data_IF_831795406844
#
_entry.id   IF_831795406844
#
_cell.length_a   1.000
_cell.length_b   1.000
_cell.length_c   1.000
_cell.angle_alpha   90.00
_cell.angle_beta   90.00
_cell.angle_gamma   90.00
#
_symmetry.space_group_name_H-M   'P 1'
#
loop_
_entity.id
_entity.type
_entity.pdbx_description
1 polymer ?
#
# COMPACT_ATOMS: atom_id res chain seq x y z
N UNK A 1 19.12 -19.32 -9.08
CA UNK A 1 17.75 -18.53 -8.51
C UNK A 1 16.95 -19.32 -9.69
N UNK A 2 15.53 -19.03 -8.95
CA UNK A 2 14.52 -19.28 -10.60
C UNK A 2 14.89 -18.72 -11.83
N UNK A 3 15.17 -17.14 -11.63
CA UNK A 3 15.62 -16.75 -13.12
C UNK A 3 16.98 -17.01 -13.52
N UNK A 4 18.16 -17.73 -13.00
CA UNK A 4 19.33 -18.07 -13.67
C UNK A 4 18.94 -19.11 -14.19
N UNK A 5 17.79 -20.26 -13.22
CA UNK A 5 17.21 -21.69 -14.38
C UNK A 5 17.07 -21.07 -15.59
N UNK A 6 16.30 -19.88 -15.62
CA UNK A 6 15.22 -19.60 -17.04
C UNK A 6 16.43 -19.07 -17.56
N UNK A 7 17.36 -18.84 -17.29
CA UNK A 7 18.32 -18.49 -18.35
C UNK A 7 18.95 -19.50 -19.29
N UNK A 8 19.30 -20.62 -18.59
CA UNK A 8 19.70 -21.94 -19.12
C UNK A 8 18.87 -22.08 -21.16
N UNK A 9 17.56 -21.76 -20.78
CA UNK A 9 16.62 -21.86 -21.99
C UNK A 9 16.34 -20.87 -22.82
N UNK A 10 17.53 -19.87 -22.52
CA UNK A 10 17.50 -18.62 -23.61
C UNK A 10 18.03 -19.27 -25.14
N UNK A 11 18.88 -20.73 -24.73
CA UNK A 11 19.90 -21.15 -25.43
C UNK A 11 19.14 -21.72 -26.60
N UNK A 12 17.82 -22.28 -26.26
CA UNK A 12 17.22 -22.95 -26.98
C UNK A 12 16.07 -21.96 -28.12
N UNK A 13 16.72 -22.09 -29.46
CA UNK A 13 15.63 -21.09 -30.43
C UNK A 13 14.25 -21.08 -30.14
N UNK A 14 13.32 -22.64 -29.59
CA UNK A 14 11.75 -22.30 -29.36
C UNK A 14 11.52 -21.75 -27.96
N UNK A 15 12.33 -21.90 -27.50
CA UNK A 15 11.97 -21.57 -26.11
C UNK A 15 12.55 -20.22 -25.45
N UNK A 16 13.37 -19.70 -25.82
CA UNK A 16 14.36 -18.19 -25.83
C UNK A 16 13.23 -17.22 -25.37
N UNK A 17 12.08 -16.76 -26.10
CA UNK A 17 11.21 -15.62 -26.03
C UNK A 17 10.34 -16.10 -24.80
N UNK A 18 9.75 -17.42 -25.07
CA UNK A 18 9.25 -17.63 -23.51
C UNK A 18 9.96 -17.31 -22.01
N UNK A 19 11.47 -18.05 -22.43
CA UNK A 19 12.29 -17.94 -21.27
C UNK A 19 12.42 -16.28 -20.61
N UNK A 20 12.72 -15.59 -21.99
CA UNK A 20 12.81 -13.98 -21.56
C UNK A 20 12.24 -13.20 -20.69
N UNK A 21 10.46 -13.91 -21.72
CA UNK A 21 9.28 -13.50 -20.87
C UNK A 21 9.22 -13.71 -19.02
N UNK A 22 9.28 -14.53 -18.87
CA UNK A 22 9.17 -15.08 -17.69
C UNK A 22 10.48 -14.63 -16.95
N UNK A 23 11.72 -14.33 -17.34
CA UNK A 23 12.33 -13.09 -16.22
C UNK A 23 12.23 -12.19 -16.39
N UNK A 24 12.08 -11.72 -17.65
CA UNK A 24 11.00 -10.55 -17.37
C UNK A 24 10.01 -10.44 -16.30
N UNK A 25 9.27 -10.79 -16.18
CA UNK A 25 8.32 -10.90 -15.39
C UNK A 25 8.59 -11.09 -14.04
N UNK A 26 9.93 -12.06 -13.66
CA UNK A 26 10.37 -11.93 -12.51
C UNK A 26 10.98 -11.21 -11.99
N UNK A 27 11.64 -10.25 -12.65
CA UNK A 27 12.70 -8.97 -12.64
C UNK A 27 11.69 -7.81 -12.36
N UNK A 28 10.29 -7.62 -13.15
CA UNK A 28 9.33 -6.90 -13.02
C UNK A 28 8.74 -6.66 -11.82
N UNK A 29 8.17 -8.56 -11.09
CA UNK A 29 7.63 -8.27 -9.62
C UNK A 29 8.80 -8.13 -8.67
N UNK A 30 10.43 -8.18 -8.75
CA UNK A 30 10.91 -8.07 -7.94
C UNK A 30 11.26 -5.92 -7.99
N UNK A 31 11.23 -5.30 -8.93
CA UNK A 31 11.07 -4.25 -8.83
C UNK A 31 9.55 -3.68 -7.89
N UNK A 32 8.72 -4.56 -8.80
CA UNK A 32 7.38 -3.87 -7.72
C UNK A 32 7.60 -4.04 -6.34
N UNK A 33 7.97 -5.25 -5.67
CA UNK A 33 8.26 -5.35 -4.40
C UNK A 33 9.29 -4.37 -3.82
N UNK A 34 10.18 -3.83 -4.86
CA UNK A 34 10.97 -2.42 -4.25
C UNK A 34 9.97 -1.11 -4.28
N UNK A 35 8.84 -1.04 -4.97
CA UNK A 35 8.08 -0.02 -5.32
C UNK A 35 7.29 0.22 -3.84
N UNK A 36 6.85 -1.16 -3.88
CA UNK A 36 5.69 -1.16 -2.69
C UNK A 36 6.32 -1.41 -0.83
N UNK A 37 7.49 -1.49 -1.27
CA UNK A 37 8.48 -1.37 -0.01
C UNK A 37 9.25 0.13 -0.04
N UNK A 38 8.76 0.81 -0.93
CA UNK A 38 9.31 2.39 -0.82
C UNK A 38 10.66 2.60 -1.56
N UNK A 39 11.69 1.12 -1.32
CA UNK A 39 13.01 1.02 -2.03
C UNK A 39 13.25 1.31 -3.33
N UNK A 40 13.19 2.78 -3.71
CA UNK A 40 13.13 3.46 -4.60
C UNK A 40 14.50 2.89 -5.58
N UNK A 41 15.91 3.37 -4.84
CA UNK A 41 17.05 2.91 -5.51
C UNK A 41 16.77 2.05 -6.27
N UNK A 42 16.49 0.59 -5.14
CA UNK A 42 16.57 -0.65 -5.55
C UNK A 42 15.74 -1.27 -6.75
N UNK A 43 13.90 -0.39 -6.71
CA UNK A 43 13.24 -0.35 -7.75
C UNK A 43 13.94 0.14 -9.09
N UNK A 44 14.85 1.07 -9.26
CA UNK A 44 14.94 1.48 -10.65
C UNK A 44 16.44 0.89 -10.69
N UNK A 45 17.32 -0.20 -10.07
CA UNK A 45 18.11 -0.95 -10.42
C UNK A 45 17.47 -2.30 -11.07
N UNK A 46 16.31 -2.70 -10.35
CA UNK A 46 16.02 -4.40 -11.00
C UNK A 46 15.09 -4.06 -12.43
N UNK A 47 14.98 -2.23 -12.41
CA UNK A 47 13.73 -2.00 -13.71
C UNK A 47 15.06 -1.89 -14.54
N UNK A 48 16.16 -1.43 -14.46
CA UNK A 48 17.39 -1.62 -15.53
C UNK A 48 17.33 -3.28 -16.56
N UNK A 49 17.06 -4.01 -16.02
CA UNK A 49 17.21 -5.52 -16.29
C UNK A 49 15.83 -5.77 -17.08
N UNK A 50 14.82 -5.09 -16.96
CA UNK A 50 13.56 -5.20 -18.04
C UNK A 50 13.51 -4.22 -19.35
N UNK A 51 14.25 -3.33 -18.99
CA UNK A 51 13.93 -1.87 -20.04
C UNK A 51 13.62 -2.12 -21.27
N UNK A 52 14.94 -3.32 -21.83
CA UNK A 52 14.50 -3.67 -23.00
C UNK A 52 13.31 -4.28 -23.94
N UNK A 53 12.64 -4.72 -22.67
CA UNK A 53 11.38 -5.55 -23.49
C UNK A 53 10.49 -4.37 -23.23
N UNK A 54 10.39 -3.19 -22.06
CA UNK A 54 9.66 -2.48 -21.92
C UNK A 54 9.83 -1.07 -22.85
N UNK A 55 11.13 -1.37 -23.77
CA UNK A 55 10.68 -0.43 -25.29
C UNK A 55 10.24 -0.73 -26.45
N UNK A 56 10.38 -2.43 -26.08
CA UNK A 56 9.56 -2.84 -27.41
C UNK A 56 8.02 -3.02 -26.98
N UNK A 57 7.78 -2.86 -25.96
CA UNK A 57 6.29 -2.37 -25.56
C UNK A 57 5.85 -0.94 -25.65
N UNK A 58 6.48 0.19 -25.41
CA UNK A 58 6.63 1.29 -25.69
C UNK A 58 6.56 1.31 -27.44
N UNK A 59 7.28 1.00 -28.54
CA UNK A 59 7.48 1.18 -29.39
C UNK A 59 6.12 0.48 -30.26
N UNK A 60 4.65 -0.20 -29.30
CA UNK A 60 3.69 -0.96 -30.03
C UNK A 60 3.79 -1.93 -30.68
N UNK A 61 5.18 -2.88 -30.89
CA UNK A 61 5.30 -3.90 -31.49
C UNK A 61 4.60 -5.11 -30.92
N UNK A 62 4.14 -5.17 -29.42
CA UNK A 62 3.46 -6.15 -29.03
C UNK A 62 2.08 -6.08 -29.15
N UNK A 63 0.98 -6.92 -29.62
CA UNK A 63 -0.36 -7.12 -29.57
C UNK A 63 -1.06 -7.60 -28.78
N UNK A 64 -0.62 -8.53 -27.72
CA UNK A 64 -0.75 -8.71 -26.45
C UNK A 64 -1.41 -7.38 -25.60
N UNK A 65 -2.08 -7.81 -24.93
CA UNK A 65 -2.66 -6.89 -23.88
C UNK A 65 -1.53 -7.31 -22.52
N UNK A 66 -0.81 -8.07 -22.15
CA UNK A 66 -0.41 -8.60 -20.92
C UNK A 66 1.42 -7.70 -20.90
N UNK A 67 1.68 -7.14 -22.60
CA UNK A 67 2.92 -6.52 -22.00
C UNK A 67 2.74 -5.42 -22.07
N UNK A 68 1.66 -4.25 -21.86
CA UNK A 68 1.29 -3.36 -21.07
C UNK A 68 1.45 -3.25 -19.80
N UNK A 69 1.10 -4.06 -19.24
CA UNK A 69 1.73 -4.08 -17.75
C UNK A 69 2.77 -4.02 -17.44
N UNK A 70 3.89 -4.11 -17.80
CA UNK A 70 5.30 -3.57 -17.94
C UNK A 70 5.40 -2.43 -18.07
N UNK A 71 5.69 -2.24 -19.02
CA UNK A 71 5.26 -0.64 -19.73
C UNK A 71 3.99 0.36 -18.81
N UNK A 72 3.27 0.02 -18.60
CA UNK A 72 2.49 0.75 -17.72
C UNK A 72 2.76 1.54 -16.21
N UNK A 73 3.37 0.41 -15.76
CA UNK A 73 3.62 0.33 -14.52
C UNK A 73 5.37 1.67 -14.24
N UNK A 74 6.08 0.96 -15.91
CA UNK A 74 7.17 2.01 -15.99
C UNK A 74 7.17 3.73 -16.24
N UNK A 75 5.99 3.39 -17.17
CA UNK A 75 5.66 4.77 -17.73
C UNK A 75 4.88 5.69 -16.41
N UNK A 76 4.35 4.96 -15.82
CA UNK A 76 3.59 5.74 -14.80
C UNK A 76 5.36 5.90 -13.62
N UNK A 77 5.63 5.37 -13.44
CA UNK A 77 6.96 5.49 -12.47
C UNK A 77 7.77 6.65 -12.81
N UNK A 78 8.35 6.45 -13.31
CA UNK A 78 9.54 7.02 -14.52
C UNK A 78 9.18 8.72 -14.48
N UNK A 79 7.78 8.71 -14.84
CA UNK A 79 7.24 9.78 -14.56
C UNK A 79 7.62 10.75 -12.79
N UNK A 80 6.95 10.50 -11.81
CA UNK A 80 6.88 10.52 -10.84
C UNK A 80 7.97 10.28 -9.89
N UNK A 81 8.91 9.47 -10.41
CA UNK A 81 9.95 9.05 -9.58
C UNK A 81 10.90 10.25 -9.73
N UNK A 82 11.64 11.37 -10.44
CA UNK A 82 12.11 12.26 -10.75
C UNK A 82 11.35 13.31 -9.71
N UNK A 83 10.16 13.65 -9.56
CA UNK A 83 10.07 14.81 -8.77
C UNK A 83 9.78 14.56 -7.28
N UNK A 84 10.14 12.93 -7.03
CA UNK A 84 10.13 12.56 -5.55
C UNK A 84 11.19 12.69 -4.93
N UNK A 85 11.89 11.90 -5.75
CA UNK A 85 13.24 11.57 -5.67
C UNK A 85 14.57 11.96 -6.31
N UNK A 86 14.48 13.30 -6.32
CA UNK A 86 15.27 13.75 -7.55
C UNK A 86 16.75 13.33 -7.71
N UNK A 87 17.38 13.08 -6.54
CA UNK A 87 18.51 12.09 -6.51
C UNK A 87 18.68 10.73 -7.26
N UNK A 88 17.46 10.02 -7.62
CA UNK A 88 17.49 9.15 -8.77
C UNK A 88 17.93 10.12 -10.29
N UNK A 89 17.05 10.81 -10.66
CA UNK A 89 16.93 11.41 -11.66
C UNK A 89 18.72 11.09 -12.24
N UNK A 90 19.78 11.36 -12.02
CA UNK A 90 21.16 10.36 -13.00
C UNK A 90 21.01 8.88 -13.65
N UNK A 91 20.12 8.53 -12.42
CA UNK A 91 19.93 6.87 -13.05
C UNK A 91 18.69 6.71 -14.13
N UNK A 92 17.83 7.69 -14.21
CA UNK A 92 16.65 7.66 -15.34
C UNK A 92 16.83 8.05 -16.55
N UNK A 93 17.93 9.07 -16.57
CA UNK A 93 18.34 9.39 -17.83
C UNK A 93 19.01 8.86 -19.05
N UNK A 94 19.08 7.59 -18.81
CA UNK A 94 19.55 6.39 -19.25
C UNK A 94 18.17 5.75 -19.83
N UNK A 95 17.23 5.99 -19.91
CA UNK A 95 15.87 5.51 -19.87
C UNK A 95 14.44 6.22 -21.09
N UNK A 96 13.58 5.19 -21.02
CA UNK A 96 13.10 6.12 -22.09
C UNK A 96 12.26 7.52 -20.83
N UNK A 97 11.07 7.91 -21.53
CA UNK A 97 10.30 9.03 -20.64
C UNK A 97 9.31 8.84 -20.15
N UNK A 98 9.31 8.93 -19.16
CA UNK A 98 7.57 8.44 -18.27
C UNK A 98 6.77 9.73 -18.65
N UNK A 99 5.49 8.69 -18.94
CA UNK A 99 4.08 9.27 -19.06
C UNK A 99 3.44 8.64 -18.26
N UNK A 100 2.79 9.62 -17.38
CA UNK A 100 1.81 9.12 -16.03
C UNK A 100 0.55 8.31 -16.71
N UNK A 101 -0.13 9.54 -18.18
CA UNK A 101 -0.78 8.74 -18.33
C UNK A 101 -1.25 8.02 -19.19
N UNK A 102 -0.28 7.87 -20.11
CA UNK A 102 -0.09 6.77 -20.63
C UNK A 102 0.04 5.33 -20.30
N UNK A 103 0.73 5.26 -19.02
CA UNK A 103 1.08 4.54 -18.14
C UNK A 103 -0.39 4.06 -17.22
N UNK A 104 -1.15 4.69 -17.13
CA UNK A 104 -2.15 4.66 -16.28
C UNK A 104 -3.32 4.21 -17.42
N UNK A 105 -3.50 4.09 -18.68
CA UNK A 105 -4.19 3.66 -19.60
C UNK A 105 -3.75 2.22 -20.03
N UNK A 106 -2.48 1.99 -19.98
CA UNK A 106 -1.86 1.18 -20.53
C UNK A 106 -2.54 -0.13 -19.21
N UNK A 107 -1.70 0.25 -17.90
CA UNK A 107 -2.56 -0.55 -16.65
C UNK A 107 -3.92 -0.62 -16.96
N UNK A 108 -4.78 -0.16 -17.04
CA UNK A 108 -6.31 -0.33 -17.10
C UNK A 108 -6.64 -1.09 -18.30
N UNK A 109 -6.18 -0.92 -19.10
CA UNK A 109 -5.97 -1.85 -20.72
C UNK A 109 -5.69 -3.36 -20.45
N UNK A 110 -4.90 -3.08 -19.72
CA UNK A 110 -4.30 -4.82 -19.10
C UNK A 110 -5.15 -5.42 -18.10
N UNK A 111 -5.95 -4.53 -17.52
CA UNK A 111 -6.50 -5.00 -16.26
C UNK A 111 -8.15 -5.72 -16.68
N UNK A 112 -8.31 -4.97 -18.11
CA UNK A 112 -9.59 -5.70 -18.83
C UNK A 112 -9.03 -6.64 -19.68
N UNK A 113 -8.21 -6.66 -20.17
CA UNK A 113 -8.07 -7.33 -21.51
C UNK A 113 -6.69 -8.63 -21.59
N UNK A 114 -5.94 -8.24 -20.40
CA UNK A 114 -4.51 -9.10 -20.05
C UNK A 114 -5.31 -10.54 -20.10
N UNK A 115 -4.69 -11.26 -20.36
CA UNK A 115 -4.77 -12.97 -20.10
C UNK A 115 -4.13 -13.10 -18.70
N UNK A 116 -2.71 -13.34 -18.66
CA UNK A 116 -1.80 -13.42 -17.75
C UNK A 116 -1.45 -12.36 -16.62
N UNK A 117 -1.67 -11.03 -16.96
CA UNK A 117 -1.43 -9.98 -16.39
C UNK A 117 -2.61 -9.35 -15.23
N UNK A 118 -3.84 -9.86 -16.00
CA UNK A 118 -5.09 -9.45 -15.86
C UNK A 118 -5.10 -8.74 -14.40
N UNK A 119 -5.27 -9.43 -13.34
CA UNK A 119 -5.34 -9.57 -12.05
C UNK A 119 -4.18 -9.03 -11.64
N UNK A 120 -3.13 -8.93 -12.04
CA UNK A 120 -1.98 -8.29 -10.72
C UNK A 120 -2.08 -6.36 -11.39
N UNK A 121 -2.57 -6.47 -13.14
CA UNK A 121 -2.52 -5.04 -13.65
C UNK A 121 -3.72 -4.41 -12.79
N UNK A 122 -4.87 -5.18 -12.70
CA UNK A 122 -6.21 -4.55 -11.76
C UNK A 122 -5.86 -4.21 -10.36
N UNK A 123 -4.59 -5.31 -9.28
CA UNK A 123 -4.30 -5.16 -8.38
C UNK A 123 -3.51 -3.75 -8.16
N UNK A 124 -2.40 -3.91 -9.14
CA UNK A 124 -1.17 -2.51 -9.02
C UNK A 124 -2.29 -1.20 -9.54
N UNK A 125 -3.09 -1.53 -10.65
CA UNK A 125 -3.86 0.06 -11.00
C UNK A 125 -4.47 0.36 -9.80
N UNK A 126 -5.47 -0.55 -9.06
CA UNK A 126 -6.26 -0.14 -8.04
C UNK A 126 -5.14 0.32 -6.84
N UNK A 127 -3.96 -0.05 -6.42
CA UNK A 127 -3.45 0.22 -5.75
C UNK A 127 -2.96 1.88 -5.88
N UNK A 128 -2.33 2.06 -7.07
CA UNK A 128 -2.04 3.75 -7.84
C UNK A 128 -3.31 5.04 -7.29
N UNK A 129 -4.09 3.89 -8.24
CA UNK A 129 -5.48 4.90 -8.29
C UNK A 129 -5.64 5.24 -6.14
N UNK A 130 -5.45 4.54 -5.80
CA UNK A 130 -6.10 4.43 -3.99
C UNK A 130 -4.55 5.64 -3.43
N UNK A 131 -3.35 4.80 -3.58
CA UNK A 131 -2.32 5.54 -2.88
C UNK A 131 -1.89 7.13 -3.51
N UNK A 132 -1.74 6.94 -4.67
CA UNK A 132 -1.50 8.42 -5.47
C UNK A 132 -2.24 9.10 -6.26
N UNK A 133 -3.02 8.95 -6.62
CA UNK A 133 -3.78 9.28 -8.01
C UNK A 133 -4.95 9.65 -7.07
N UNK A 134 -5.63 9.70 -5.50
CA UNK A 134 -6.32 9.93 -4.55
C UNK A 134 -8.05 9.64 -5.14
N UNK A 135 -8.11 8.61 -5.91
CA UNK A 135 -9.29 8.25 -6.71
C UNK A 135 -9.91 6.88 -6.44
N UNK A 136 -10.20 6.97 -5.11
CA UNK A 136 -10.59 6.09 -3.86
C UNK A 136 -11.59 5.18 -4.15
N UNK A 137 -12.67 6.19 -5.14
CA UNK A 137 -13.88 5.13 -5.51
C UNK A 137 -13.45 4.26 -6.76
N UNK A 138 -13.34 4.84 -7.52
CA UNK A 138 -12.46 3.99 -8.79
C UNK A 138 -11.68 2.98 -8.07
N UNK A 139 -10.16 3.36 -7.39
CA UNK A 139 -9.72 1.52 -6.34
C UNK A 139 -10.90 0.89 -6.26
N UNK A 140 -12.04 0.95 -5.22
CA UNK A 140 -12.72 0.74 -4.26
C UNK A 140 -13.20 -0.42 -5.21
N UNK A 141 -13.90 0.30 -6.35
CA UNK A 141 -14.72 -0.57 -7.56
C UNK A 141 -13.78 -1.97 -8.01
N UNK A 142 -12.47 -1.56 -8.46
CA UNK A 142 -11.58 -2.48 -8.72
C UNK A 142 -11.28 -3.55 -7.80
N UNK A 143 -11.37 -3.27 -6.45
CA UNK A 143 -11.01 -4.06 -5.28
C UNK A 143 -11.76 -4.86 -4.97
N UNK A 144 -13.09 -4.05 -4.96
CA UNK A 144 -14.18 -5.28 -4.58
C UNK A 144 -14.41 -6.17 -5.41
N UNK A 145 -14.55 -6.19 -7.05
CA UNK A 145 -14.13 -6.95 -7.96
C UNK A 145 -13.54 -8.01 -7.61
N UNK A 146 -12.19 -7.83 -7.26
CA UNK A 146 -10.82 -8.27 -7.22
C UNK A 146 -11.46 -10.10 -5.85
N UNK A 147 -11.87 -8.66 -4.68
CA UNK A 147 -12.29 -9.21 -3.15
C UNK A 147 -13.53 -10.49 -3.53
N UNK A 148 -14.06 -9.90 -4.43
CA UNK A 148 -15.27 -10.96 -5.02
C UNK A 148 -14.54 -12.01 -5.57
N UNK A 149 -14.04 -12.03 -6.56
CA UNK A 149 -13.43 -12.87 -7.19
C UNK A 149 -12.49 -14.06 -6.61
N UNK A 150 -12.09 -13.61 -5.81
CA UNK A 150 -10.53 -14.24 -4.58
C UNK A 150 -10.80 -13.99 -3.54
N UNK A 151 -12.30 -14.54 -2.96
CA UNK A 151 -12.95 -14.35 -1.71
C UNK A 151 -11.84 -14.75 -0.68
N UNK A 152 -10.97 -15.87 -0.71
CA UNK A 152 -9.67 -15.86 0.55
C UNK A 152 -8.52 -15.36 0.50
N UNK A 153 -8.54 -14.47 -0.58
CA UNK A 153 -6.94 -13.38 -0.75
C UNK A 153 -7.73 -12.25 0.58
N UNK A 154 -5.96 -12.67 1.41
CA UNK A 154 -6.30 -12.10 2.62
C UNK A 154 -5.84 -10.21 2.28
N UNK A 155 -5.04 -10.21 1.16
CA UNK A 155 -4.41 -8.80 0.68
C UNK A 155 -5.73 -7.83 0.16
N UNK A 156 -6.55 -8.40 -0.77
CA UNK A 156 -7.45 -7.50 -1.59
C UNK A 156 -9.03 -7.54 -0.79
N UNK A 157 -9.11 -8.16 0.66
CA UNK A 157 -10.30 -7.61 1.67
C UNK A 157 -9.30 -6.72 2.31
N UNK A 158 -8.10 -6.62 2.97
CA UNK A 158 -7.53 -5.79 4.02
C UNK A 158 -7.54 -4.59 2.98
N UNK A 159 -6.86 -4.34 1.61
CA UNK A 159 -7.09 -3.09 0.69
C UNK A 159 -8.53 -2.69 0.57
N UNK A 160 -9.59 -3.65 0.08
CA UNK A 160 -10.52 -3.31 -0.14
C UNK A 160 -11.75 -2.74 1.55
N UNK A 161 -11.28 -3.36 2.78
CA UNK A 161 -11.74 -2.65 3.83
C UNK A 161 -11.13 -1.36 3.99
N UNK A 162 -9.48 -1.26 3.79
CA UNK A 162 -9.15 -0.24 4.28
C UNK A 162 -9.42 1.50 3.34
N UNK A 163 -10.46 0.72 2.01
CA UNK A 163 -10.72 1.79 0.88
C UNK A 163 -12.08 2.26 1.67
N UNK A 164 -13.08 0.86 1.62
CA UNK A 164 -14.51 1.53 2.06
C UNK A 164 -14.30 2.39 3.38
N UNK A 165 -13.48 2.05 4.31
CA UNK A 165 -13.27 2.52 5.58
C UNK A 165 -12.63 4.47 5.55
N UNK A 166 -11.67 4.83 4.06
CA UNK A 166 -11.41 6.08 4.04
C UNK A 166 -12.63 6.85 2.74
N UNK A 167 -13.71 6.20 2.37
CA UNK A 167 -14.56 6.61 1.93
C UNK A 167 -16.30 6.70 2.69
N UNK A 168 -15.82 5.88 3.97
CA UNK A 168 -16.96 6.43 4.74
C UNK A 168 -18.33 5.01 4.59
N UNK A 169 -17.77 4.31 4.09
CA UNK A 169 -18.34 2.94 3.85
C UNK A 169 -17.98 2.07 5.54
N UNK A 170 -18.63 2.76 6.26
CA UNK A 170 -17.95 1.58 7.96
C UNK A 170 -18.96 0.64 7.83
N UNK A 171 -19.96 0.33 7.80
CA UNK A 171 -21.01 -0.80 7.37
C UNK A 171 -19.93 -2.26 7.06
N UNK A 172 -19.75 -1.84 5.39
CA UNK A 172 -18.92 -2.57 4.73
C UNK A 172 -17.47 -2.75 5.07
N UNK A 173 -16.67 -2.05 5.82
CA UNK A 173 -15.97 -2.26 6.31
C UNK A 173 -15.67 -3.08 7.66
N UNK A 174 -17.18 -2.51 8.11
CA UNK A 174 -16.90 -4.03 9.67
C UNK A 174 -17.30 -5.09 9.56
N UNK A 175 -18.54 -5.52 8.18
CA UNK A 175 -18.54 -6.57 7.62
C UNK A 175 -17.42 -7.68 7.02
N UNK A 176 -16.44 -6.67 6.53
CA UNK A 176 -15.17 -7.23 5.84
C UNK A 176 -14.38 -7.89 7.16
N UNK A 177 -14.13 -6.97 7.64
CA UNK A 177 -13.20 -6.87 8.74
C UNK A 177 -13.74 -8.19 10.01
N UNK A 178 -15.05 -8.11 10.52
CA UNK A 178 -15.53 -9.30 10.77
C UNK A 178 -15.17 -10.64 9.90
N UNK A 179 -15.65 -10.82 8.68
CA UNK A 179 -15.01 -12.45 7.90
C UNK A 179 -13.55 -12.20 7.89
N UNK A 180 -12.54 -11.33 8.16
CA UNK A 180 -11.46 -11.22 7.85
C UNK A 180 -11.14 -12.26 9.55
N UNK A 181 -11.43 -11.45 10.59
CA UNK A 181 -11.13 -11.54 11.99
C UNK A 181 -11.71 -13.36 12.29
N UNK A 182 -13.04 -13.66 12.11
CA UNK A 182 -13.41 -15.04 11.92
C UNK A 182 -12.21 -16.00 10.86
N UNK A 183 -11.31 -15.83 10.31
CA UNK A 183 -10.39 -16.40 9.47
C UNK A 183 -9.45 -16.80 10.16
N UNK A 184 -8.75 -15.38 10.85
CA UNK A 184 -7.69 -15.17 12.02
C UNK A 184 -8.05 -16.55 12.78
N UNK A 185 -8.73 -16.34 13.71
CA UNK A 185 -9.67 -17.44 14.92
C UNK A 185 -10.00 -18.80 14.16
N UNK A 186 -10.46 -19.31 13.04
CA UNK A 186 -10.02 -20.20 12.29
C UNK A 186 -9.22 -21.03 12.06
N UNK A 187 -8.32 -19.93 11.99
CA UNK A 187 -6.48 -20.66 11.42
C UNK A 187 -6.53 -21.06 10.13
N UNK A 188 -7.11 -20.08 8.83
CA UNK A 188 -7.31 -20.81 8.37
C UNK A 188 -5.94 -19.98 7.56
N UNK A 189 -5.53 -20.75 6.14
CA UNK A 189 -4.15 -20.56 5.45
C UNK A 189 -4.59 -18.75 4.82
N UNK A 190 -3.35 -18.63 4.93
CA UNK A 190 -3.02 -17.14 5.12
C UNK A 190 -3.58 -16.36 5.87
N UNK A 191 -4.06 -16.72 7.09
CA UNK A 191 -4.60 -15.62 8.16
C UNK A 191 -3.91 -15.87 9.52
N UNK A 192 -2.36 -15.47 9.28
CA UNK A 192 -1.93 -15.37 10.59
C UNK A 192 -2.32 -14.56 11.92
N UNK A 193 -2.19 -15.14 12.93
CA UNK A 193 -2.94 -14.62 14.18
C UNK A 193 -1.69 -13.21 14.47
N UNK A 194 -0.74 -12.80 14.13
CA UNK A 194 -0.37 -11.35 14.19
C UNK A 194 -1.45 -10.34 13.27
N UNK A 195 -1.66 -10.27 11.95
CA UNK A 195 -2.78 -9.56 11.82
C UNK A 195 -4.19 -9.13 12.76
N UNK A 196 -4.31 -9.67 13.37
CA UNK A 196 -5.08 -9.32 14.37
C UNK A 196 -5.13 -8.05 14.98
N UNK A 197 -3.55 -7.03 15.62
CA UNK A 197 -2.91 -6.11 15.62
C UNK A 197 -3.73 -4.90 14.20
N UNK A 198 -3.61 -5.50 12.96
CA UNK A 198 -3.65 -4.36 11.93
C UNK A 198 -5.72 -4.30 11.95
N UNK A 199 -6.18 -5.62 12.04
CA UNK A 199 -8.02 -5.73 12.39
C UNK A 199 -8.37 -4.87 13.13
N UNK A 200 -7.52 -4.70 14.75
CA UNK A 200 -8.03 -3.78 15.74
C UNK A 200 -7.92 -2.84 15.50
N UNK A 201 -6.86 -2.11 14.78
CA UNK A 201 -6.37 -0.65 13.92
C UNK A 201 -7.61 -0.77 13.52
N UNK A 202 -7.74 -1.46 12.19
CA UNK A 202 -9.20 -1.04 11.19
C UNK A 202 -10.55 -1.39 11.98
N UNK A 203 -10.75 -1.65 12.70
CA UNK A 203 -11.75 -1.39 13.97
C UNK A 203 -11.88 -0.08 14.80
N UNK A 204 -10.89 0.55 15.57
CA UNK A 204 -10.29 1.65 15.15
C UNK A 204 -11.36 2.85 14.63
N UNK A 205 -10.55 2.41 13.59
CA UNK A 205 -10.91 3.69 12.31
C UNK A 205 -12.12 4.09 11.97
N UNK A 206 -12.91 2.38 11.95
CA UNK A 206 -14.31 2.53 11.66
C UNK A 206 -15.14 2.69 12.68
N UNK A 207 -15.19 2.91 14.02
CA UNK A 207 -15.85 3.23 14.88
C UNK A 207 -15.17 4.98 15.33
N UNK A 208 -14.01 5.69 15.26
CA UNK A 208 -13.96 6.51 15.01
C UNK A 208 -14.64 7.51 13.90
N UNK A 209 -14.79 6.83 12.84
CA UNK A 209 -15.73 7.29 11.94
C UNK A 209 -17.11 7.77 12.09
N UNK A 210 -17.89 6.43 12.88
CA UNK A 210 -18.66 6.85 13.62
C UNK A 210 -19.35 7.03 14.75
N UNK A 211 -17.91 8.28 14.83
CA UNK A 211 -18.00 9.29 16.45
C UNK A 211 -18.28 7.97 17.46
N UNK A 212 -17.79 6.77 17.77
CA UNK A 212 -18.12 6.07 18.77
C UNK A 212 -16.49 5.67 19.18
N UNK A 213 -16.34 7.11 19.75
CA UNK A 213 -14.99 7.29 20.25
C UNK A 213 -14.60 6.11 21.26
N UNK A 214 -15.48 6.09 22.48
CA UNK A 214 -14.68 4.96 23.27
C UNK A 214 -14.52 3.50 22.93
N UNK A 215 -15.52 3.24 21.84
CA UNK A 215 -15.35 2.14 21.01
C UNK A 215 -13.76 2.22 20.31
N UNK A 216 -13.54 3.12 19.31
CA UNK A 216 -12.56 3.36 18.85
C UNK A 216 -11.46 2.96 19.54
N UNK A 217 -11.36 4.06 20.74
CA UNK A 217 -9.97 3.82 21.89
C UNK A 217 -9.90 2.71 22.20
N UNK A 218 -10.96 1.71 22.42
CA UNK A 218 -10.81 -0.01 23.23
C UNK A 218 -10.30 -0.31 22.03
N UNK A 219 -10.54 -0.34 20.63
CA UNK A 219 -9.79 -1.10 19.85
C UNK A 219 -8.67 -0.79 19.65
N UNK A 220 -8.21 0.66 19.49
CA UNK A 220 -6.50 0.83 19.32
C UNK A 220 -5.75 1.01 20.45
N UNK A 221 -6.67 0.41 21.51
CA UNK A 221 -5.47 -0.17 22.74
C UNK A 221 -5.22 -1.45 22.62
N UNK A 222 -6.66 -2.26 22.21
CA UNK A 222 -6.25 -3.48 22.01
C UNK A 222 -4.66 -4.10 20.76
N UNK A 223 -5.09 -3.02 19.85
CA UNK A 223 -3.62 -3.45 18.83
C UNK A 223 -2.29 -2.69 19.13
N UNK A 224 -2.25 -2.00 20.76
CA UNK A 224 -1.00 -1.54 21.54
C UNK A 224 -0.27 -3.17 21.92
N UNK A 225 -0.86 -4.18 21.99
CA UNK A 225 -0.59 -5.55 22.79
C UNK A 225 1.05 -5.64 22.05
N UNK A 226 1.74 -5.92 23.05
CA UNK A 226 2.68 -6.43 22.82
C UNK A 226 2.81 -7.63 21.33
N UNK A 227 3.71 -7.81 20.44
CA UNK A 227 4.21 -8.61 19.71
C UNK A 227 5.49 -8.54 19.82
N UNK A 228 5.74 -10.18 19.66
CA UNK A 228 7.75 -10.63 20.12
C UNK A 228 8.52 -10.64 18.87
N UNK A 229 9.07 -10.58 19.00
CA UNK A 229 10.81 -10.69 17.72
C UNK A 229 10.19 -10.08 16.53
N UNK A 230 10.49 -10.04 15.90
CA UNK A 230 10.95 -9.59 14.48
C UNK A 230 9.41 -9.31 13.79
N UNK A 231 8.48 -10.00 14.21
CA UNK A 231 6.92 -9.45 13.81
C UNK A 231 6.47 -8.24 14.55
N UNK A 232 7.42 -8.15 15.49
CA UNK A 232 7.18 -6.65 16.66
C UNK A 232 7.10 -5.50 16.18
N UNK A 233 8.43 -5.64 15.33
CA UNK A 233 9.27 -4.58 14.72
C UNK A 233 8.15 -4.31 13.62
N UNK A 234 8.28 -5.49 12.55
CA UNK A 234 7.35 -5.20 11.40
C UNK A 234 6.23 -3.93 11.43
N UNK A 235 5.64 -4.71 12.60
CA UNK A 235 4.15 -4.02 12.58
C UNK A 235 4.21 -2.90 13.81
N UNK A 236 5.22 -2.62 14.32
CA UNK A 236 5.32 -1.26 15.10
C UNK A 236 4.64 -0.16 14.70
N UNK A 237 4.91 0.28 13.21
CA UNK A 237 3.68 1.10 12.66
C UNK A 237 2.25 1.51 12.65
N UNK A 238 2.02 0.22 12.49
CA UNK A 238 0.05 0.13 13.69
C UNK A 238 0.13 0.42 14.70
N UNK A 239 1.19 0.14 16.09
CA UNK A 239 1.35 0.75 17.56
C UNK A 239 1.38 2.82 17.08
N UNK A 240 1.88 2.72 16.57
CA UNK A 240 2.34 4.52 15.74
C UNK A 240 1.23 4.69 15.49
N UNK A 241 0.52 4.58 14.51
CA UNK A 241 -0.81 5.14 14.06
C UNK A 241 -1.66 4.57 14.82
N UNK A 242 -2.00 3.34 15.92
CA UNK A 242 -2.89 3.71 16.62
C UNK A 242 -2.50 4.81 18.17
N UNK A 243 -1.92 4.95 18.56
CA UNK A 243 -1.20 5.97 19.43
C UNK A 243 -1.71 7.22 18.83
N UNK A 244 -1.08 7.90 17.37
CA UNK A 244 -1.49 8.90 16.26
C UNK A 244 -2.87 9.09 16.84
N UNK A 245 -3.97 7.78 16.29
CA UNK A 245 -5.22 8.13 15.97
C UNK A 245 -6.30 8.26 17.00
N UNK A 246 -5.39 7.52 18.58
CA UNK A 246 -5.78 7.91 19.85
C UNK A 246 -5.92 9.56 19.94
N UNK A 247 -4.78 9.91 19.82
CA UNK A 247 -4.45 11.16 20.12
C UNK A 247 -6.04 11.85 19.39
N UNK A 248 -5.88 12.00 17.86
CA UNK A 248 -6.35 12.71 17.64
C UNK A 248 -8.30 12.43 17.85
N UNK A 249 -8.58 11.09 18.99
CA UNK A 249 -10.04 11.13 19.40
C UNK A 249 -9.96 11.47 20.45
N UNK A 250 -8.81 11.37 21.28
CA UNK A 250 -8.93 12.12 22.85
C UNK A 250 -9.22 13.37 22.58
N UNK A 251 -8.52 14.36 21.48
CA UNK A 251 -8.81 16.09 20.87
C UNK A 251 -9.88 15.98 21.18
N UNK A 252 -10.66 15.25 19.49
CA UNK A 252 -12.40 15.19 19.41
C UNK A 252 -13.18 15.58 20.81
N UNK A 253 -12.64 14.41 22.14
CA UNK A 253 -13.60 14.44 23.45
C UNK A 253 -13.26 15.52 23.74
N UNK A 254 -12.07 16.39 23.67
CA UNK A 254 -11.82 17.81 24.40
C UNK A 254 -10.80 17.25 25.72
N UNK A 255 -10.35 15.50 25.63
CA UNK A 255 -9.74 15.33 26.91
C UNK A 255 -7.89 15.27 26.83
N UNK A 256 -7.34 16.71 26.08
CA UNK A 256 -6.16 17.26 26.00
C UNK A 256 -5.23 16.45 26.95
N UNK A 257 -5.23 15.80 27.80
CA UNK A 257 -4.00 15.64 28.74
C UNK A 257 -4.01 13.89 28.58
N UNK A 258 -5.14 13.36 27.96
CA UNK A 258 -4.91 11.87 27.52
C UNK A 258 -4.69 11.55 25.91
N UNK A 259 -5.16 13.82 24.97
CA UNK A 259 -4.57 13.39 24.09
C UNK A 259 -2.69 13.36 23.90
N UNK A 260 -2.10 14.56 24.70
CA UNK A 260 -0.47 15.06 24.84
C UNK A 260 -0.06 13.63 25.17
N UNK A 261 -0.80 12.84 26.19
CA UNK A 261 -0.08 11.97 26.61
C UNK A 261 0.51 10.70 25.26
N UNK A 262 -0.36 10.45 24.20
CA UNK A 262 -0.73 9.73 23.33
C UNK A 262 0.50 9.91 21.79
N UNK A 263 0.54 11.53 21.76
CA UNK A 263 1.05 12.15 21.01
C UNK A 263 2.60 11.97 21.47
N UNK A 264 3.07 12.46 23.09
CA UNK A 264 4.22 12.27 23.44
C UNK A 264 4.89 10.99 23.58
N UNK A 265 4.16 9.75 23.25
CA UNK A 265 4.78 8.13 23.16
C UNK A 265 4.82 8.73 21.53
N UNK A 266 4.21 8.71 21.04
CA UNK A 266 4.88 8.66 19.34
C UNK A 266 5.97 9.18 18.71
N UNK A 267 6.16 10.54 20.12
CA UNK A 267 7.60 10.99 19.37
C UNK A 267 8.62 10.37 20.01
N UNK A 268 8.44 8.80 20.55
CA UNK A 268 9.45 7.95 21.06
C UNK A 268 9.63 6.67 20.52
N UNK A 269 8.45 6.79 19.66
CA UNK A 269 8.79 5.63 18.56
C UNK A 269 9.23 6.05 17.22
N UNK A 270 9.26 4.30 16.39
CA UNK A 270 9.55 4.77 14.62
C UNK A 270 8.58 6.15 14.30
N UNK A 271 9.49 6.40 13.20
CA UNK A 271 9.02 7.74 12.38
C UNK A 271 8.16 7.03 11.25
N UNK A 272 6.88 6.87 11.01
CA UNK A 272 6.47 6.85 9.89
C UNK A 272 5.48 7.64 9.13
N UNK A 273 5.23 7.78 8.05
CA UNK A 273 4.19 8.62 7.13
C UNK A 273 4.48 10.25 7.83
N UNK A 274 5.69 10.45 9.07
CA UNK A 274 5.94 11.49 9.27
C UNK A 274 5.21 11.92 10.30
N UNK A 275 4.62 10.55 11.48
CA UNK A 275 3.86 10.61 12.19
C UNK A 275 4.68 11.53 13.73
N UNK A 276 5.80 11.59 13.68
CA UNK A 276 6.27 12.47 14.62
C UNK A 276 5.99 13.67 14.40
N UNK A 277 6.33 14.04 13.07
CA UNK A 277 6.09 15.76 12.75
C UNK A 277 4.39 15.69 13.10
N UNK A 278 3.33 15.03 12.72
CA UNK A 278 2.07 14.78 13.14
C UNK A 278 1.70 15.49 14.55
N UNK A 279 2.41 14.42 15.44
CA UNK A 279 2.12 14.74 16.82
C UNK A 279 2.72 15.73 17.48
N UNK A 280 3.91 16.38 17.27
CA UNK A 280 4.49 18.12 17.30
C UNK A 280 3.58 18.81 17.19
N UNK A 281 2.65 18.93 15.66
CA UNK A 281 2.07 19.79 15.92
C UNK A 281 0.96 19.63 16.17
N UNK A 282 0.09 18.93 16.97
CA UNK A 282 -0.97 18.68 17.65
C UNK A 282 -0.81 18.96 19.22
N UNK A 283 0.71 18.40 19.77
CA UNK A 283 1.10 19.36 21.09
C UNK A 283 1.42 20.84 20.90
N UNK A 284 1.59 20.98 20.16
CA UNK A 284 1.68 22.73 19.45
C UNK A 284 0.25 23.25 20.12
N UNK A 285 -0.53 22.67 19.20
CA UNK A 285 -1.96 23.37 19.48
C UNK A 285 -2.28 23.02 20.80
N UNK A 286 -2.55 22.04 21.55
CA UNK A 286 -2.77 21.21 22.50
C UNK A 286 -2.17 22.86 23.62
N UNK A 287 -1.45 23.09 23.43
CA UNK A 287 -0.47 23.91 24.82
C UNK A 287 -1.27 25.45 24.28
N UNK A 288 -1.31 26.30 23.08
CA UNK A 288 -1.49 27.16 22.52
C UNK A 288 -3.26 27.00 23.06
N UNK A 289 -3.84 26.17 23.17
CA UNK A 289 -5.13 26.20 24.09
C UNK A 289 -5.29 26.28 25.44
N UNK A 290 -4.11 25.75 26.29
CA UNK A 290 -3.68 25.92 27.49
C UNK A 290 -3.84 27.34 27.85
N UNK A 291 -2.97 27.67 27.08
CA UNK A 291 -2.20 29.37 27.33
C UNK A 291 -3.33 30.42 27.16
N UNK A 292 -4.47 29.87 26.30
CA UNK A 292 -5.40 31.07 25.93
C UNK A 292 -6.46 30.94 26.91
N UNK A 293 -6.87 29.40 27.42
CA UNK A 293 -8.12 28.82 28.00
C UNK A 293 -7.67 29.33 29.59
N UNK A 294 -6.49 29.34 30.15
CA UNK A 294 -6.20 29.38 31.56
C UNK A 294 -6.37 31.37 31.71
N UNK A 295 -6.17 31.94 30.60
CA UNK A 295 -6.43 33.71 30.64
C UNK A 295 -8.33 34.13 30.71
N UNK A 296 -8.56 33.49 31.36
CA UNK A 296 -10.25 33.98 31.80
C UNK A 296 -10.59 33.50 33.04
#
# INVERSE_FOLDING_TARGET
SLTDKLEEFKEDEHLAEVAEFYINAAVGFKAIMHVTRQQWFSAALEGRRAISGIEKAIDGRWTNADAYFGSGLYLYYADIIPTRYPLLKPLLLIYPDGDKERGLKDLAYTAENGLFARVVAAYMYSLILYTREKRTSDAYKIMSGLSMRYPQNPIFMMWQASMAIKLGNTDEALRIMKVYEKRIREKQPFYPAHKQRIVQFRYGQIYSRRQEYEKAIAHYKKALKPIPGLLGERLERYEVYSRLQMGYVYERMKRDDLAREQFERVLQMGDYQQSRRWARQHLKKIEQRRKTGGSR
#
